data_IF_986211355496
#
_entry.id   IF_986211355496
#
_cell.length_a   1.000
_cell.length_b   1.000
_cell.length_c   1.000
_cell.angle_alpha   90.00
_cell.angle_beta   90.00
_cell.angle_gamma   90.00
#
_symmetry.space_group_name_H-M   'P 1'
#
loop_
_entity.id
_entity.type
_entity.pdbx_description
1 polymer ?
#
# COMPACT_ATOMS: atom_id res chain seq x y z
N UNK A 1 1.60 5.64 6.05
CA UNK A 1 2.29 4.64 6.39
C UNK A 1 2.04 3.43 6.43
N UNK A 2 2.90 2.50 5.51
CA UNK A 2 2.83 0.44 5.20
C UNK A 2 1.71 0.60 3.90
N UNK A 3 1.98 -0.67 3.23
CA UNK A 3 1.22 -0.77 2.57
C UNK A 3 1.22 -0.25 1.39
N UNK A 4 -0.27 0.37 0.97
CA UNK A 4 -0.11 1.54 -0.20
C UNK A 4 0.34 2.83 0.31
N UNK A 5 0.61 3.34 1.25
CA UNK A 5 0.87 4.23 1.57
C UNK A 5 2.70 3.85 2.42
N UNK A 6 3.29 3.27 1.61
CA UNK A 6 4.51 3.19 1.81
C UNK A 6 5.75 3.98 1.22
N UNK A 7 6.26 4.82 1.66
CA UNK A 7 7.69 5.74 0.77
C UNK A 7 9.12 4.81 0.63
N UNK A 8 9.18 3.81 1.65
CA UNK A 8 10.56 3.14 1.58
C UNK A 8 11.73 3.44 2.51
N UNK A 9 10.72 5.12 3.78
CA UNK A 9 11.77 5.30 4.52
C UNK A 9 12.48 4.51 5.68
N UNK A 10 11.98 3.40 5.35
CA UNK A 10 13.37 2.49 6.75
C UNK A 10 12.98 2.84 7.89
N UNK A 11 11.77 3.54 8.63
CA UNK A 11 11.82 4.09 9.79
C UNK A 11 11.15 2.81 10.52
N UNK A 12 10.63 1.53 10.26
CA UNK A 12 10.04 0.64 10.27
C UNK A 12 10.80 -0.54 11.19
N UNK A 13 12.11 -0.40 10.05
CA UNK A 13 12.98 -1.07 10.83
C UNK A 13 14.18 -0.31 11.61
N UNK A 14 13.92 0.72 11.72
CA UNK A 14 15.22 1.49 12.63
C UNK A 14 14.87 1.52 14.19
N UNK A 15 13.46 1.47 13.94
CA UNK A 15 12.69 1.55 15.27
C UNK A 15 12.17 0.44 16.24
N UNK A 16 12.48 -0.91 15.19
CA UNK A 16 12.09 -2.03 15.61
C UNK A 16 12.21 -2.63 17.14
N UNK A 17 11.39 -2.64 18.08
CA UNK A 17 12.20 -3.23 19.44
C UNK A 17 12.74 -4.67 19.61
N UNK A 18 12.50 -5.20 18.09
CA UNK A 18 13.03 -6.99 18.10
C UNK A 18 14.27 -6.79 16.84
N UNK A 19 14.75 -5.85 16.77
CA UNK A 19 15.78 -5.51 15.75
C UNK A 19 15.77 -6.85 14.01
N UNK A 20 14.45 -7.14 13.87
CA UNK A 20 14.12 -7.40 12.72
C UNK A 20 13.59 -6.37 11.45
N UNK A 21 14.37 -6.43 10.51
CA UNK A 21 14.24 -5.75 8.96
C UNK A 21 13.22 -6.30 8.98
N UNK A 22 11.93 -5.22 9.32
CA UNK A 22 10.65 -5.09 8.51
C UNK A 22 10.36 -4.40 7.55
N UNK A 23 11.40 -3.67 7.10
CA UNK A 23 10.98 -2.82 6.20
C UNK A 23 11.08 -3.52 4.41
N UNK A 24 11.87 -4.85 4.47
CA UNK A 24 12.22 -5.50 3.31
C UNK A 24 10.74 -6.33 2.97
N UNK A 25 10.03 -6.44 4.21
CA UNK A 25 8.49 -7.47 4.34
C UNK A 25 7.89 -6.13 3.84
N UNK A 26 7.14 -4.91 4.18
CA UNK A 26 6.37 -4.11 4.32
C UNK A 26 7.05 -3.55 2.76
N UNK A 27 7.86 -3.35 2.03
CA UNK A 27 8.19 -2.56 0.70
C UNK A 27 7.76 -3.75 -0.36
N UNK A 28 8.21 -4.95 0.22
CA UNK A 28 8.12 -6.28 -1.15
C UNK A 28 6.00 -6.23 -0.95
N UNK A 29 5.33 -6.16 0.21
CA UNK A 29 4.10 -6.17 -0.18
C UNK A 29 3.19 -4.95 -0.26
N UNK A 30 3.89 -3.42 -0.31
CA UNK A 30 3.74 -2.08 -0.75
C UNK A 30 3.62 -2.10 -2.63
N UNK A 31 4.92 -2.67 -2.83
CA UNK A 31 5.34 -2.43 -4.40
C UNK A 31 3.88 -3.45 -5.10
N UNK A 32 3.70 -4.66 -4.69
CA UNK A 32 2.20 -5.43 -4.90
C UNK A 32 1.09 -4.73 -4.94
N UNK A 33 0.80 -4.20 -3.77
CA UNK A 33 -0.20 -3.57 -4.11
C UNK A 33 -0.65 -2.16 -3.85
N UNK A 34 0.83 -1.39 -4.21
CA UNK A 34 0.70 -0.37 -5.29
C UNK A 34 0.53 -0.59 -6.36
N UNK A 35 0.98 -0.99 -7.35
CA UNK A 35 0.87 -1.84 -8.32
C UNK A 35 -0.89 -2.19 -8.81
N UNK A 36 -1.17 -2.78 -8.05
CA UNK A 36 -2.91 -3.02 -7.99
C UNK A 36 -3.95 -2.20 -8.06
N UNK A 37 -3.28 -1.15 -7.33
CA UNK A 37 -4.28 0.38 -7.36
C UNK A 37 -3.50 0.91 -8.29
N UNK A 38 -2.76 1.21 -9.32
CA UNK A 38 -1.96 2.06 -9.87
C UNK A 38 -1.24 3.14 -8.97
N UNK A 39 -1.50 2.95 -7.98
CA UNK A 39 -0.64 4.39 -6.89
C UNK A 39 0.79 4.32 -6.67
N UNK A 40 0.98 5.68 -6.84
CA UNK A 40 2.63 6.10 -6.14
C UNK A 40 1.80 7.17 -4.90
N UNK A 41 2.97 6.86 -3.78
CA UNK A 41 2.37 7.42 -2.50
C UNK A 41 3.03 8.81 -2.73
N UNK A 42 1.91 9.95 -2.70
CA UNK A 42 2.92 11.25 -2.70
C UNK A 42 3.32 11.77 -3.63
N UNK A 43 2.82 11.46 -5.23
CA UNK A 43 2.58 11.71 -6.76
C UNK A 43 1.94 13.15 -6.53
N UNK A 44 0.68 13.12 -5.85
CA UNK A 44 -0.03 14.24 -5.94
C UNK A 44 -1.04 14.22 -4.61
N UNK A 45 -1.06 15.16 -3.90
CA UNK A 45 -1.55 15.70 -2.84
C UNK A 45 -3.37 16.30 -2.70
N UNK A 46 -3.99 15.79 -4.11
CA UNK A 46 -5.38 16.18 -4.61
C UNK A 46 -5.80 14.37 -5.03
N UNK A 47 -5.25 13.46 -5.54
CA UNK A 47 -5.19 11.89 -5.21
C UNK A 47 -5.20 11.23 -3.82
N UNK A 48 -6.55 10.82 -3.46
CA UNK A 48 -6.96 10.04 -2.37
C UNK A 48 -5.95 8.81 -2.44
N UNK A 49 -5.79 8.62 -1.20
CA UNK A 49 -4.45 6.80 -0.88
C UNK A 49 -5.95 5.77 -1.33
N UNK A 50 -5.49 4.76 -1.77
CA UNK A 50 -6.77 3.72 -2.09
C UNK A 50 -7.78 3.48 -0.90
N UNK A 51 -7.35 3.08 0.61
CA UNK A 51 -7.73 2.69 1.54
C UNK A 51 -8.59 3.87 1.91
N UNK A 52 -8.63 5.55 1.70
CA UNK A 52 -9.66 6.45 1.47
C UNK A 52 -10.96 6.51 0.73
N UNK A 53 -11.15 5.79 -0.41
CA UNK A 53 -11.82 5.60 -1.52
C UNK A 53 -12.39 4.33 -1.76
N UNK A 54 -13.87 4.22 -2.42
CA UNK A 54 -14.16 2.71 -2.69
C UNK A 54 -14.85 2.92 -4.25
N UNK A 55 -14.27 1.59 -5.23
CA UNK A 55 -14.98 1.62 -6.14
C UNK A 55 -15.73 -0.07 -6.74
N UNK A 56 -16.48 0.15 -6.65
CA UNK A 56 -17.56 -1.09 -6.60
C UNK A 56 -16.87 -2.50 -7.99
N UNK A 57 -16.42 -1.43 -8.60
CA UNK A 57 -16.02 -2.54 -9.87
C UNK A 57 -14.63 -2.71 -9.94
N UNK A 58 -13.81 -2.66 -9.00
CA UNK A 58 -11.82 -2.63 -9.09
C UNK A 58 -11.63 -4.03 -8.80
N UNK A 59 -12.13 -5.00 -8.18
CA UNK A 59 -11.76 -6.25 -7.79
C UNK A 59 -12.49 -7.20 -8.22
N UNK A 60 -13.61 -7.30 -9.84
CA UNK A 60 -14.41 -8.27 -10.00
C UNK A 60 -13.74 -9.50 -10.32
N UNK A 61 -12.49 -9.31 -10.65
CA UNK A 61 -11.52 -10.60 -11.06
C UNK A 61 -10.85 -11.52 -10.02
N UNK A 62 -11.08 -10.95 -8.64
CA UNK A 62 -10.66 -11.26 -7.17
C UNK A 62 -12.12 -12.12 -6.75
N UNK A 63 -12.98 -11.94 -7.38
CA UNK A 63 -14.57 -12.48 -7.17
C UNK A 63 -15.34 -11.38 -6.32
N UNK A 64 -14.87 -10.36 -6.30
CA UNK A 64 -16.40 -9.10 -5.98
C UNK A 64 -17.43 -9.00 -6.62
N UNK A 65 -18.30 -9.97 -6.23
CA UNK A 65 -20.04 -9.88 -6.79
C UNK A 65 -20.32 -8.69 -7.18
N UNK A 66 -20.63 -8.40 -8.70
CA UNK A 66 -21.40 -7.61 -8.99
C UNK A 66 -23.26 -7.61 -8.59
N UNK A 67 -23.44 -6.35 -7.61
CA UNK A 67 -24.55 -6.73 -7.26
C UNK A 67 -25.81 -5.72 -7.75
#
# INVERSE_FOLDING_TARGET
>A
HMVTSCVGCGLCSSVCPMDIDVALAFQAVAEEVQALFDYVPGRDLEEPAPVQTFKADEFIELGETVR
#
